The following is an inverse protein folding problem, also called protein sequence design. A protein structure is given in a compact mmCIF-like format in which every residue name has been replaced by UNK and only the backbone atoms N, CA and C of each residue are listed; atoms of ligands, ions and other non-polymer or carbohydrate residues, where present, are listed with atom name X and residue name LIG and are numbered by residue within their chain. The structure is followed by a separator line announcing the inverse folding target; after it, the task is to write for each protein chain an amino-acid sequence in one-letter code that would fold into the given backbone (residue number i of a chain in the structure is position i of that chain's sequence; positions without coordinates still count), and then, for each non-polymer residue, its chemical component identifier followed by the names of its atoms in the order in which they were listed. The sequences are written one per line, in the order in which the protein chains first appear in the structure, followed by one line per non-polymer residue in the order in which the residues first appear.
data_IF_450215013313
#
_entry.id   IF_450215013313
#
_cell.length_a   1.000
_cell.length_b   1.000
_cell.length_c   1.000
_cell.angle_alpha   90.00
_cell.angle_beta   90.00
_cell.angle_gamma   90.00
#
_symmetry.space_group_name_H-M   'P 1'
#
loop_
_entity.id
_entity.type
_entity.pdbx_description
1 polymer ?
#
# COMPACT_ATOMS: atom_id res chain seq x y z
N UNK A 1 -16.62 19.48 4.32
CA UNK A 1 -17.68 20.37 3.50
C UNK A 1 -17.03 20.32 1.89
N UNK A 2 -17.89 20.80 1.36
CA UNK A 2 -17.85 21.01 -0.47
C UNK A 2 -16.65 22.67 -0.08
N UNK A 3 -16.88 23.16 0.52
CA UNK A 3 -16.14 24.80 0.67
C UNK A 3 -14.61 23.94 0.80
N UNK A 4 -14.04 22.95 1.68
CA UNK A 4 -12.78 22.69 2.03
C UNK A 4 -12.27 21.85 0.92
N UNK A 5 -13.23 20.69 0.47
CA UNK A 5 -12.93 20.49 -0.90
C UNK A 5 -12.76 21.58 -1.94
N UNK A 6 -13.28 22.01 -1.95
CA UNK A 6 -12.90 23.09 -3.18
C UNK A 6 -12.21 24.33 -2.81
N UNK A 7 -11.30 24.39 -1.92
CA UNK A 7 -10.15 24.68 -1.72
C UNK A 7 -8.81 24.49 -2.45
N UNK A 8 -8.48 23.13 -1.46
CA UNK A 8 -8.03 21.92 -2.11
C UNK A 8 -8.20 21.66 -3.32
N UNK A 9 -9.14 21.88 -4.32
CA UNK A 9 -8.84 21.40 -6.01
C UNK A 9 -8.58 22.43 -6.27
N UNK A 10 -8.50 23.76 -5.92
CA UNK A 10 -8.66 25.05 -6.52
C UNK A 10 -6.84 25.11 -6.61
N UNK A 11 -6.18 24.82 -5.26
CA UNK A 11 -5.07 25.22 -5.01
C UNK A 11 -4.25 24.21 -5.57
N UNK A 12 -4.45 22.50 -5.78
CA UNK A 12 -4.10 21.71 -6.73
C UNK A 12 -4.04 22.22 -8.21
N UNK A 13 -5.11 22.72 -8.63
CA UNK A 13 -5.17 22.85 -9.94
C UNK A 13 -4.32 24.10 -10.20
N UNK A 14 -3.83 24.90 -9.08
CA UNK A 14 -3.12 26.85 -9.29
C UNK A 14 -1.92 25.71 -9.26
N UNK A 15 -1.51 25.11 -8.43
CA UNK A 15 -0.08 24.60 -7.91
C UNK A 15 0.69 23.47 -8.81
N UNK A 16 -0.25 22.94 -9.44
CA UNK A 16 -0.12 21.11 -10.17
C UNK A 16 -0.32 21.15 -11.41
N UNK A 17 -1.54 21.98 -12.12
CA UNK A 17 -2.38 21.91 -13.01
C UNK A 17 -3.21 20.21 -12.79
N UNK A 18 -3.36 19.60 -11.77
CA UNK A 18 -3.79 18.48 -11.66
C UNK A 18 -5.54 18.11 -11.60
N UNK A 19 -6.06 17.49 -12.74
CA UNK A 19 -7.41 17.22 -12.97
C UNK A 19 -7.68 16.00 -11.85
N UNK A 20 -8.47 16.45 -10.53
CA UNK A 20 -8.83 15.38 -9.66
C UNK A 20 -9.53 13.92 -10.21
N UNK A 21 -9.98 13.79 -11.21
CA UNK A 21 -10.29 12.57 -11.82
C UNK A 21 -9.91 11.73 -11.92
N UNK A 22 -8.45 12.65 -13.30
CA UNK A 22 -7.07 11.70 -13.90
C UNK A 22 -6.18 10.96 -12.48
N UNK A 23 -5.95 12.32 -11.53
CA UNK A 23 -5.02 11.55 -10.24
C UNK A 23 -5.72 10.46 -9.94
N UNK A 24 -6.94 10.70 -9.32
CA UNK A 24 -7.79 9.73 -8.60
C UNK A 24 -7.85 7.86 -9.32
N UNK A 25 -7.96 8.46 -10.55
CA UNK A 25 -7.99 6.81 -11.37
C UNK A 25 -6.78 6.34 -11.53
N UNK A 26 -5.88 7.46 -11.92
CA UNK A 26 -4.22 6.53 -11.91
C UNK A 26 -3.91 5.90 -10.60
N UNK A 27 -4.08 6.42 -9.73
CA UNK A 27 -3.83 6.03 -8.59
C UNK A 27 -4.70 4.79 -8.12
N UNK A 28 -5.88 4.75 -7.82
CA UNK A 28 -6.81 3.60 -8.08
C UNK A 28 -6.27 2.15 -8.84
N UNK A 29 -5.77 2.94 -9.83
CA UNK A 29 -5.56 1.48 -10.58
C UNK A 29 -4.21 1.25 -10.70
N UNK A 30 -3.50 2.23 -10.26
CA UNK A 30 -2.02 1.44 -9.36
C UNK A 30 -2.24 0.58 -8.19
N UNK A 31 -2.91 0.77 -7.33
CA UNK A 31 -3.28 0.65 -5.90
C UNK A 31 -4.45 -1.54 -6.57
N UNK A 32 -4.77 -1.43 -7.94
CA UNK A 32 -5.54 -2.78 -8.39
C UNK A 32 -4.68 -3.33 -9.13
N UNK A 33 -3.51 -2.47 -9.70
CA UNK A 33 -2.59 -3.60 -10.63
C UNK A 33 -1.19 -3.10 -10.17
N UNK A 34 -0.87 -3.08 -8.53
CA UNK A 34 0.17 -2.84 -8.29
C UNK A 34 0.91 -3.95 -8.88
N UNK A 35 2.53 -3.48 -9.81
CA UNK A 35 3.51 -4.50 -10.06
C UNK A 35 2.77 -5.41 -11.31
N UNK A 36 2.38 -5.14 -11.62
CA UNK A 36 1.35 -6.07 -13.12
C UNK A 36 1.70 -5.43 -14.17
N UNK A 37 1.88 -5.57 -15.19
CA UNK A 37 1.67 -4.78 -16.70
C UNK A 37 0.84 -3.86 -16.99
N UNK A 38 -0.07 -3.73 -16.64
CA UNK A 38 -0.82 -2.90 -16.61
C UNK A 38 -1.39 -1.96 -15.27
N UNK A 39 0.41 -2.02 -14.52
CA UNK A 39 0.48 -0.68 -13.32
C UNK A 39 1.51 0.19 -14.59
N UNK A 40 0.78 1.53 -13.91
CA UNK A 40 0.84 2.92 -14.85
C UNK A 40 2.67 3.09 -14.43
N UNK A 41 2.79 2.87 -13.23
CA UNK A 41 4.25 3.69 -12.65
C UNK A 41 5.21 2.64 -11.63
N UNK A 42 4.86 0.77 -12.25
CA UNK A 42 5.56 0.07 -11.49
C UNK A 42 7.28 0.15 -11.48
N UNK A 43 7.92 0.18 -10.58
CA UNK A 43 9.62 0.30 -10.87
C UNK A 43 9.99 -1.13 -10.90
N UNK A 44 8.96 -1.84 -10.66
CA UNK A 44 9.30 -3.95 -10.78
C UNK A 44 9.12 -4.09 -12.22
N UNK A 45 8.32 -3.30 -13.12
CA UNK A 45 7.93 -4.11 -14.75
C UNK A 45 8.89 -3.06 -14.98
N UNK A 46 8.53 -1.26 -14.65
CA UNK A 46 9.61 -0.31 -15.62
C UNK A 46 10.74 -0.13 -15.65
N UNK A 47 11.43 -0.70 -14.35
CA UNK A 47 12.89 -0.11 -13.59
C UNK A 47 12.68 1.26 -12.98
N UNK A 48 13.34 0.83 -11.91
CA UNK A 48 13.24 2.09 -11.13
C UNK A 48 14.02 3.22 -11.99
N UNK A 49 15.13 3.72 -12.66
CA UNK A 49 15.32 4.62 -13.27
C UNK A 49 14.29 5.23 -14.12
N UNK A 50 13.85 4.50 -14.79
CA UNK A 50 12.56 5.36 -15.69
C UNK A 50 10.88 5.77 -14.80
N UNK A 51 10.83 5.54 -13.60
CA UNK A 51 9.78 5.77 -12.98
C UNK A 51 10.39 6.96 -12.27
N UNK A 52 11.78 6.92 -11.89
CA UNK A 52 12.10 8.20 -11.18
C UNK A 52 12.65 9.63 -12.09
N UNK A 53 12.79 8.87 -13.08
CA UNK A 53 12.89 10.55 -14.27
C UNK A 53 12.54 10.28 -14.78
N UNK A 54 10.71 9.38 -15.64
CA UNK A 54 10.21 10.03 -16.07
C UNK A 54 8.50 9.84 -16.18
N UNK A 55 8.36 9.80 -14.09
CA UNK A 55 7.24 9.67 -13.47
C UNK A 55 6.59 10.60 -14.12
N UNK A 56 6.78 11.73 -14.13
CA UNK A 56 5.57 13.01 -14.91
C UNK A 56 4.92 12.24 -16.12
N UNK A 57 5.95 12.01 -16.83
CA UNK A 57 5.29 11.39 -18.67
C UNK A 57 5.17 10.12 -18.40
N UNK A 58 4.85 9.33 -17.73
CA UNK A 58 4.24 8.37 -17.21
C UNK A 58 2.99 8.34 -16.96
N UNK A 59 2.67 8.92 -15.99
CA UNK A 59 1.50 10.17 -15.42
C UNK A 59 0.46 10.56 -16.62
N UNK A 60 1.15 11.04 -17.19
CA UNK A 60 0.40 12.42 -18.55
C UNK A 60 0.42 11.06 -19.42
N UNK A 61 0.87 10.04 -19.99
CA UNK A 61 0.55 9.01 -20.73
C UNK A 61 -0.53 8.78 -20.46
N UNK A 62 -1.02 7.90 -18.78
CA UNK A 62 -2.14 7.33 -18.02
C UNK A 62 -3.51 8.25 -17.91
N UNK A 63 -2.88 9.76 -18.06
CA UNK A 63 -3.88 10.38 -17.75
C UNK A 63 -4.91 10.28 -19.05
N UNK A 64 -4.64 10.33 -20.40
CA UNK A 64 -4.95 10.29 -21.49
C UNK A 64 -5.83 8.91 -21.82
N UNK A 65 -5.55 7.98 -21.04
CA UNK A 65 -6.41 6.25 -21.32
C UNK A 65 -8.06 6.62 -20.30
N UNK A 66 -8.95 6.30 -21.34
CA UNK A 66 -10.16 6.30 -21.16
C UNK A 66 -10.67 5.30 -20.46
N UNK A 67 -10.25 4.47 -20.64
CA UNK A 67 -10.69 3.56 -19.70
C UNK A 67 -10.07 3.21 -18.69
N UNK A 68 -9.16 3.66 -18.54
CA UNK A 68 -8.68 4.26 -16.93
C UNK A 68 -9.38 5.17 -16.30
N UNK A 69 -9.54 5.89 -16.86
CA UNK A 69 -10.82 7.31 -16.13
C UNK A 69 -12.36 6.90 -16.23
N UNK A 70 -12.69 6.25 -16.97
CA UNK A 70 -14.03 5.46 -16.62
C UNK A 70 -13.78 4.62 -16.00
N UNK A 71 -12.97 3.41 -15.40
CA UNK A 71 -13.41 2.58 -14.42
C UNK A 71 -12.75 2.54 -13.16
N UNK A 72 -12.17 3.50 -12.75
CA UNK A 72 -11.06 4.20 -11.60
C UNK A 72 -11.83 5.52 -11.02
N UNK A 73 -11.94 6.26 -12.18
CA UNK A 73 -12.07 8.41 -11.71
C UNK A 73 -13.91 8.06 -11.25
N UNK A 74 -13.91 7.02 -10.78
CA UNK A 74 -15.80 6.92 -10.38
C UNK A 74 -15.51 8.09 -9.00
N UNK A 75 -16.87 8.82 -8.66
CA UNK A 75 -16.74 9.07 -7.03
C UNK A 75 -15.98 10.12 -7.12
N UNK A 76 -15.59 10.93 -7.86
CA UNK A 76 -14.76 11.79 -7.75
C UNK A 76 -15.59 12.95 -8.05
N UNK A 77 -15.64 14.39 -7.79
CA UNK A 77 -16.24 15.64 -8.04
C UNK A 77 -16.44 15.71 -9.28
N UNK A 78 -16.90 16.36 -9.78
CA UNK A 78 -17.58 16.22 -11.53
C UNK A 78 -19.17 17.66 -11.31
N UNK A 79 -18.16 18.77 -10.84
CA UNK A 79 -19.21 19.92 -11.18
C UNK A 79 -19.08 20.95 -11.84
N UNK A 80 -19.81 21.78 -12.12
CA UNK A 80 -19.54 23.14 -13.32
C UNK A 80 -17.99 23.22 -13.41
N UNK A 81 -17.66 23.39 -12.36
CA UNK A 81 -16.44 24.57 -11.83
C UNK A 81 -15.12 23.19 -12.32
N UNK A 82 -14.91 21.96 -11.96
CA UNK A 82 -14.43 21.23 -12.22
C UNK A 82 -14.21 20.85 -13.79
N UNK A 83 -15.45 20.77 -14.34
CA UNK A 83 -15.80 20.27 -15.70
C UNK A 83 -14.87 21.54 -16.91
N UNK A 84 -15.77 22.68 -16.17
CA UNK A 84 -15.13 24.14 -16.98
C UNK A 84 -13.56 24.48 -16.99
N UNK A 85 -13.38 24.50 -15.58
CA UNK A 85 -12.29 25.42 -15.10
C UNK A 85 -11.25 24.37 -15.32
N UNK A 86 -11.41 23.49 -13.97
CA UNK A 86 -10.08 22.86 -13.62
C UNK A 86 -9.47 21.61 -14.71
N UNK A 87 -10.15 20.88 -15.21
CA UNK A 87 -10.27 19.75 -16.21
C UNK A 87 -9.69 20.44 -17.77
N UNK A 88 -10.77 21.38 -17.63
CA UNK A 88 -10.98 22.33 -19.47
C UNK A 88 -9.02 22.83 -19.56
N UNK A 89 -9.12 23.59 -18.28
CA UNK A 89 -8.06 24.89 -18.71
C UNK A 89 -7.06 24.21 -17.36
N UNK A 90 -6.71 23.50 -17.11
CA UNK A 90 -5.63 22.64 -16.84
C UNK A 90 -4.25 23.31 -16.38
N UNK A 91 -3.59 23.79 -17.72
CA UNK A 91 -2.49 24.51 -17.44
C UNK A 91 -2.75 26.01 -17.23
N UNK A 92 -3.69 26.31 -16.85
CA UNK A 92 -4.23 28.08 -17.30
C UNK A 92 -3.95 28.29 -15.14
N UNK A 93 -3.94 27.07 -14.41
CA UNK A 93 -3.62 27.15 -13.15
C UNK A 93 -1.92 27.51 -12.69
N UNK A 94 -1.51 26.71 -13.37
CA UNK A 94 0.12 26.56 -13.63
C UNK A 94 0.54 28.21 -14.41
N UNK A 95 -0.11 28.71 -15.23
CA UNK A 95 0.13 29.81 -15.65
C UNK A 95 0.04 31.02 -15.37
N UNK A 96 -0.90 30.94 -13.97
CA UNK A 96 -1.81 32.05 -13.31
C UNK A 96 -0.63 32.05 -12.46
N UNK A 97 -0.44 30.64 -11.43
CA UNK A 97 1.24 30.72 -10.43
C UNK A 97 2.12 31.76 -10.66
N UNK A 98 2.46 31.14 -12.04
CA UNK A 98 4.09 31.39 -12.74
C UNK A 98 3.59 33.42 -12.50
N UNK A 99 2.88 33.83 -13.33
CA UNK A 99 2.00 35.39 -13.27
C UNK A 99 1.79 35.59 -11.40
N UNK A 100 1.59 34.88 -10.61
CA UNK A 100 1.56 35.61 -9.31
C UNK A 100 2.89 35.50 -8.82
N UNK A 101 3.87 34.57 -9.13
CA UNK A 101 5.68 34.14 -8.35
C UNK A 101 6.11 35.52 -8.96
N UNK A 102 6.08 35.81 -10.49
CA UNK A 102 6.62 37.15 -10.87
C UNK A 102 6.40 38.55 -10.59
N UNK A 103 4.73 38.56 -10.37
CA UNK A 103 4.17 39.74 -9.71
C UNK A 103 4.98 40.17 -8.06
N UNK A 104 4.71 39.03 -7.29
CA UNK A 104 5.07 38.94 -5.81
C UNK A 104 6.70 39.45 -5.78
N UNK A 105 7.06 38.32 -6.66
CA UNK A 105 8.84 38.04 -6.86
C UNK A 105 9.96 39.32 -7.49
N UNK A 106 9.26 39.40 -8.72
CA UNK A 106 10.38 40.16 -9.72
C UNK A 106 10.50 38.29 -10.51
N UNK A 107 11.60 38.86 -10.92
CA UNK A 107 12.34 37.65 -11.87
C UNK A 107 12.77 36.23 -10.98
N UNK A 108 13.16 37.04 -9.59
CA UNK A 108 13.42 35.58 -8.67
C UNK A 108 12.30 34.26 -8.79
N UNK A 109 10.77 34.95 -9.16
CA UNK A 109 9.67 34.14 -9.28
C UNK A 109 9.52 33.51 -10.01
N UNK A 110 10.38 33.45 -11.28
CA UNK A 110 10.34 32.54 -11.99
C UNK A 110 11.11 30.88 -11.71
N UNK A 111 12.22 31.69 -11.03
CA UNK A 111 12.41 30.14 -10.14
C UNK A 111 12.12 29.68 -8.85
N UNK A 112 11.45 30.53 -8.42
CA UNK A 112 10.43 29.87 -7.39
C UNK A 112 9.08 29.32 -8.30
N UNK A 113 8.63 29.91 -8.37
CA UNK A 113 7.84 28.60 -9.91
C UNK A 113 8.47 27.39 -10.39
N UNK A 114 9.44 27.58 -11.40
CA UNK A 114 10.04 26.43 -11.58
C UNK A 114 10.26 25.44 -10.63
N UNK A 115 10.88 25.45 -8.89
CA UNK A 115 11.04 24.67 -8.27
C UNK A 115 9.69 24.23 -7.95
N UNK A 116 8.79 24.76 -7.81
CA UNK A 116 7.22 24.60 -7.39
C UNK A 116 6.53 22.93 -8.27
N UNK A 117 7.00 23.66 -9.70
CA UNK A 117 6.93 22.96 -11.23
C UNK A 117 7.46 21.62 -10.61
N UNK A 118 8.71 21.14 -10.77
CA UNK A 118 9.46 20.39 -10.38
C UNK A 118 9.43 19.20 -8.87
N UNK A 119 8.66 20.12 -7.91
CA UNK A 119 8.69 19.31 -7.11
C UNK A 119 7.66 18.25 -6.80
N UNK A 120 6.33 18.37 -7.36
CA UNK A 120 5.21 17.17 -7.37
C UNK A 120 5.65 15.69 -8.79
N UNK A 121 6.67 16.23 -9.94
CA UNK A 121 7.19 15.10 -10.65
C UNK A 121 8.36 14.46 -9.95
N UNK A 122 9.36 14.98 -9.09
CA UNK A 122 10.07 14.44 -8.49
C UNK A 122 9.75 13.68 -7.47
N UNK A 123 9.29 14.34 -6.67
CA UNK A 123 9.01 13.81 -5.19
C UNK A 123 7.77 12.73 -4.88
N UNK A 124 6.80 12.90 -6.01
CA UNK A 124 5.30 12.41 -5.74
C UNK A 124 5.81 10.99 -7.15
N UNK A 125 5.76 11.77 -8.42
CA UNK A 125 6.07 10.91 -9.47
C UNK A 125 7.16 9.98 -9.28
N UNK A 126 8.21 10.69 -9.20
CA UNK A 126 9.57 9.93 -8.70
C UNK A 126 9.59 9.10 -7.69
N UNK A 127 10.18 9.88 -6.28
CA UNK A 127 10.55 9.20 -5.21
C UNK A 127 9.31 8.34 -4.29
N UNK A 128 7.95 8.62 -4.52
CA UNK A 128 7.04 7.81 -3.74
C UNK A 128 6.83 6.99 -4.76
N UNK A 129 6.39 6.92 -5.92
CA UNK A 129 6.27 5.88 -6.92
C UNK A 129 7.30 5.08 -7.32
N UNK A 130 8.96 4.96 -6.87
CA UNK A 130 9.46 4.50 -7.63
C UNK A 130 10.09 4.01 -6.37
N UNK A 131 10.98 5.21 -5.69
CA UNK A 131 11.75 4.55 -4.06
C UNK A 131 10.56 3.60 -3.29
N UNK A 132 9.56 4.24 -3.28
CA UNK A 132 8.63 3.69 -2.20
C UNK A 132 7.63 1.96 -2.36
N UNK A 133 8.50 2.00 -4.19
CA UNK A 133 8.37 0.31 -4.60
C UNK A 133 9.68 -0.53 -4.42
N UNK A 134 10.81 0.25 -4.07
CA UNK A 134 11.89 -0.37 -4.39
C UNK A 134 12.79 -0.71 -3.01
N UNK A 135 12.82 0.91 -2.44
CA UNK A 135 13.99 0.46 -1.05
C UNK A 135 12.95 1.01 0.10
N UNK A 136 13.14 0.85 1.35
CA UNK A 136 12.54 0.89 2.94
C UNK A 136 12.13 0.15 3.62
N UNK A 137 11.68 0.25 4.62
CA UNK A 137 11.22 -0.36 5.77
C UNK A 137 9.57 -0.76 5.36
N UNK A 138 9.36 -2.15 6.05
CA UNK A 138 8.24 -2.66 5.97
C UNK A 138 7.10 -2.52 7.37
N UNK A 139 6.12 -1.98 7.71
CA UNK A 139 5.14 -2.86 9.03
C UNK A 139 4.14 -3.32 8.19
N UNK A 140 3.72 -3.86 6.96
CA UNK A 140 3.08 -4.49 6.66
C UNK A 140 3.02 -5.51 5.36
N UNK A 141 3.08 -6.68 5.50
CA UNK A 141 3.42 -7.42 4.75
C UNK A 141 2.25 -8.01 3.78
N UNK A 142 2.16 -6.76 2.68
CA UNK A 142 1.32 -7.04 1.12
C UNK A 142 1.98 -7.38 0.39
N UNK A 143 1.23 -7.81 -1.12
CA UNK A 143 1.75 -8.79 -1.86
C UNK A 143 2.19 -7.90 -2.66
N UNK A 144 2.04 -6.44 -2.43
CA UNK A 144 2.88 -5.58 -3.48
C UNK A 144 4.56 -5.07 -2.85
N UNK A 145 5.73 -4.41 -3.73
CA UNK A 145 6.82 -4.30 -3.09
C UNK A 145 6.75 -2.66 -2.44
N UNK A 146 5.59 -2.60 -2.01
CA UNK A 146 5.49 -1.11 -1.29
C UNK A 146 6.14 -0.79 -0.05
N UNK A 147 7.37 0.20 0.11
CA UNK A 147 7.94 0.45 1.30
C UNK A 147 7.76 1.32 1.85
N UNK A 148 7.94 1.85 3.25
CA UNK A 148 7.85 3.30 3.89
C UNK A 148 9.25 3.96 3.38
N UNK A 149 9.49 4.90 2.88
CA UNK A 149 10.67 5.30 2.28
C UNK A 149 11.73 5.92 4.10
N UNK A 150 10.51 6.90 5.09
CA UNK A 150 11.51 7.66 5.75
C UNK A 150 9.54 7.53 7.15
N UNK A 151 10.51 7.24 8.13
CA UNK A 151 8.99 6.94 9.45
C UNK A 151 8.50 8.80 9.64
N UNK A 152 8.66 9.72 9.22
CA UNK A 152 8.26 10.77 8.80
C UNK A 152 7.56 11.42 7.32
N UNK A 153 6.55 11.85 7.24
CA UNK A 153 5.40 11.74 6.45
C UNK A 153 5.78 13.34 6.69
N UNK A 154 6.36 14.08 5.99
CA UNK A 154 6.34 15.38 6.44
C UNK A 154 6.57 15.54 5.01
N UNK A 155 7.46 15.99 3.88
CA UNK A 155 7.94 16.45 2.48
C UNK A 155 6.14 15.91 1.76
N UNK A 156 5.99 15.09 1.56
CA UNK A 156 4.43 14.95 0.68
C UNK A 156 3.47 14.21 1.31
N UNK A 157 2.66 15.11 2.15
CA UNK A 157 1.99 15.12 3.18
C UNK A 157 1.47 13.45 3.64
N UNK A 158 2.06 13.08 3.66
CA UNK A 158 1.96 11.16 4.33
C UNK A 158 2.63 10.01 3.80
N UNK A 159 2.87 10.74 2.36
CA UNK A 159 2.64 9.54 1.11
C UNK A 159 4.32 8.71 1.41
N UNK A 160 5.55 9.34 2.07
CA UNK A 160 6.77 8.68 2.72
C UNK A 160 6.53 7.18 3.24
N UNK A 161 5.22 6.88 3.85
CA UNK A 161 4.43 5.75 4.55
C UNK A 161 3.77 5.28 3.88
N UNK A 162 4.62 4.92 2.92
CA UNK A 162 3.69 4.54 1.54
C UNK A 162 3.36 2.76 1.85
N UNK A 163 4.12 1.77 2.68
CA UNK A 163 3.31 0.75 2.57
C UNK A 163 2.53 0.63 3.90
N UNK A 164 2.72 2.04 4.84
CA UNK A 164 0.72 1.54 5.37
C UNK A 164 0.11 1.82 4.47
N UNK A 165 0.54 3.23 4.00
CA UNK A 165 -0.53 3.34 2.53
C UNK A 165 -1.48 2.17 1.43
N UNK A 166 -0.50 1.20 1.35
CA UNK A 166 -0.75 -0.15 0.64
C UNK A 166 -1.98 -0.97 1.38
N UNK A 167 -1.07 -0.69 2.70
CA UNK A 167 -1.73 -2.02 3.54
C UNK A 167 -3.59 -1.68 3.85
N UNK A 168 -3.39 -0.07 3.68
CA UNK A 168 -4.68 0.14 3.63
C UNK A 168 -5.17 1.62 3.77
N UNK A 169 -5.43 1.87 1.89
CA UNK A 169 -5.55 2.80 1.22
C UNK A 169 -6.60 3.30 1.12
N UNK A 170 -7.23 2.92 2.24
CA UNK A 170 -8.86 3.97 2.04
C UNK A 170 -8.74 4.34 4.25
N UNK A 171 -7.53 4.59 4.70
CA UNK A 171 -7.16 5.18 5.70
C UNK A 171 -6.93 6.47 5.92
N UNK A 172 -7.59 7.73 6.36
CA UNK A 172 -7.03 8.70 6.87
C UNK A 172 -5.89 9.04 7.10
N UNK A 173 -5.02 8.25 8.10
CA UNK A 173 -3.95 7.99 8.76
C UNK A 173 -2.78 7.11 8.10
N UNK A 174 -1.94 7.67 7.76
CA UNK A 174 -0.93 6.96 7.33
C UNK A 174 0.08 6.16 8.22
N UNK A 175 -0.03 6.67 9.55
CA UNK A 175 1.37 6.59 10.41
C UNK A 175 0.41 5.39 11.33
N UNK A 176 1.41 4.40 11.41
CA UNK A 176 0.52 3.06 12.39
C UNK A 176 1.58 2.15 13.14
N UNK A 177 2.63 2.97 13.08
CA UNK A 177 4.18 2.85 14.36
C UNK A 177 3.64 4.50 15.56
N UNK A 178 4.10 3.94 16.65
CA UNK A 178 4.36 5.37 17.63
C UNK A 178 5.62 6.40 17.39
N UNK A 179 6.33 5.92 16.47
CA UNK A 179 7.84 6.48 15.73
C UNK A 179 7.47 7.45 14.16
N UNK A 180 6.52 6.98 13.74
CA UNK A 180 5.90 7.53 13.20
C UNK A 180 5.40 8.77 12.76
N UNK A 181 5.21 10.11 12.21
CA UNK A 181 4.63 10.92 12.15
C UNK A 181 3.93 11.16 10.57
N UNK A 182 3.10 11.69 10.44
CA UNK A 182 2.10 11.94 9.26
C UNK A 182 1.40 13.44 9.16
N UNK A 183 1.56 14.24 8.46
CA UNK A 183 1.74 15.47 8.56
C UNK A 183 0.34 16.09 7.76
N UNK A 184 -0.35 15.09 7.38
CA UNK A 184 -1.39 14.76 6.82
C UNK A 184 -2.76 14.65 7.33
N UNK A 185 -2.40 13.65 8.36
CA UNK A 185 -3.34 13.49 9.57
C UNK A 185 -3.43 14.27 10.38
N UNK A 186 -2.16 14.86 10.76
CA UNK A 186 -2.31 16.29 11.47
C UNK A 186 -2.93 17.29 11.25
N UNK A 187 -3.19 17.63 9.87
CA UNK A 187 -3.92 18.76 9.48
C UNK A 187 -5.35 18.49 9.63
N UNK A 188 -5.95 17.06 9.29
CA UNK A 188 -7.07 15.93 9.02
C UNK A 188 -7.64 16.48 10.26
N UNK A 189 -6.48 15.43 11.60
CA UNK A 189 -7.27 16.25 12.83
C UNK A 189 -7.27 17.71 13.19
N UNK A 190 -6.75 18.79 12.95
CA UNK A 190 -6.63 20.20 12.84
C UNK A 190 -8.39 20.63 12.23
N UNK A 191 -8.48 19.89 10.84
CA UNK A 191 -9.96 20.35 10.42
C UNK A 191 -10.78 19.41 11.16
N UNK A 192 -10.60 18.32 11.73
CA UNK A 192 -12.12 17.80 12.54
C UNK A 192 -12.22 18.12 13.71
N UNK A 193 -11.03 18.83 14.50
CA UNK A 193 -11.09 19.72 15.84
C UNK A 193 -11.93 21.16 15.59
N UNK A 194 -12.00 21.68 13.94
CA UNK A 194 -12.39 22.65 13.95
C UNK A 194 -13.79 22.80 13.26
N UNK A 195 -14.34 21.25 13.00
CA UNK A 195 -15.22 20.71 12.84
C UNK A 195 -15.79 21.37 10.76
N UNK A 196 -14.76 21.36 10.59
CA UNK A 196 -14.27 21.03 8.58
C UNK A 196 -14.17 19.97 8.24
N UNK A 197 -14.05 18.91 9.15
CA UNK A 197 -13.93 17.48 8.41
C UNK A 197 -14.54 16.37 9.22
N UNK A 198 -14.53 15.69 9.01
CA UNK A 198 -14.91 14.47 9.31
C UNK A 198 -14.54 12.94 9.19
N UNK A 199 -13.61 12.17 9.83
CA UNK A 199 -12.62 11.43 9.75
C UNK A 199 -13.60 10.13 9.02
N UNK A 200 -13.55 9.54 8.32
CA UNK A 200 -14.38 8.57 7.84
C UNK A 200 -13.49 6.99 7.93
N UNK A 201 -12.60 7.06 7.58
CA UNK A 201 -12.11 5.61 8.31
C UNK A 201 -10.44 5.74 8.69
N UNK A 202 -10.00 5.20 9.49
CA UNK A 202 -8.75 4.56 9.56
C UNK A 202 -8.23 2.79 9.83
N UNK A 203 -7.11 2.87 9.87
CA UNK A 203 -6.37 1.48 9.91
C UNK A 203 -6.91 0.76 11.20
N UNK A 204 -7.65 -0.37 11.02
CA UNK A 204 -8.07 -0.94 12.07
C UNK A 204 -6.80 -0.86 12.87
N UNK A 205 -7.25 -1.03 14.24
CA UNK A 205 -6.42 -1.44 15.92
C UNK A 205 -6.70 -2.59 15.91
N UNK A 206 -5.70 -3.72 16.32
CA UNK A 206 -5.94 -4.89 16.64
C UNK A 206 -6.31 -4.89 18.18
N UNK A 207 -7.38 -5.68 18.27
CA UNK A 207 -7.80 -6.18 19.83
C UNK A 207 -7.36 -7.53 20.40
N UNK A 208 -6.41 -7.71 21.45
CA UNK A 208 -7.00 -8.78 21.80
C UNK A 208 -7.70 -9.06 22.82
N UNK A 209 -7.87 -10.63 22.56
CA UNK A 209 -8.71 -11.24 23.37
C UNK A 209 -8.20 -12.58 24.18
N UNK A 210 -8.60 -12.94 25.41
CA UNK A 210 -7.95 -14.51 25.33
C UNK A 210 -8.48 -15.19 24.22
N UNK A 211 -8.02 -16.32 24.07
CA UNK A 211 -7.51 -17.06 22.91
C UNK A 211 -9.04 -17.99 22.98
N UNK A 212 -9.71 -17.89 22.17
CA UNK A 212 -10.95 -19.13 21.88
C UNK A 212 -11.07 -20.40 21.57
N UNK A 213 -11.38 -21.35 22.41
CA UNK A 213 -11.50 -22.72 22.09
C UNK A 213 -11.77 -23.10 20.55
N UNK A 214 -12.27 -22.61 20.10
CA UNK A 214 -12.71 -22.55 18.61
C UNK A 214 -12.96 -21.58 18.03
N UNK A 215 -12.85 -21.51 16.67
CA UNK A 215 -13.09 -20.56 15.33
C UNK A 215 -14.30 -20.50 15.50
N UNK A 216 -14.90 -18.97 15.46
CA UNK A 216 -16.04 -18.38 15.32
C UNK A 216 -16.10 -17.46 14.02
N UNK A 217 -17.39 -17.06 13.18
CA UNK A 217 -17.13 -15.76 12.57
C UNK A 217 -16.60 -14.78 12.86
N UNK A 218 -16.70 -14.45 14.08
CA UNK A 218 -16.15 -12.93 14.73
C UNK A 218 -14.75 -13.05 14.42
N UNK A 219 -14.16 -14.23 14.51
CA UNK A 219 -12.68 -14.47 14.76
C UNK A 219 -12.15 -14.32 13.34
N UNK A 220 -12.63 -15.18 12.37
CA UNK A 220 -12.67 -14.95 10.95
C UNK A 220 -12.61 -13.53 10.83
N UNK A 221 -13.96 -12.95 10.70
CA UNK A 221 -13.78 -11.29 10.24
C UNK A 221 -12.51 -10.47 11.00
N UNK A 222 -12.23 -10.70 11.96
CA UNK A 222 -10.82 -9.63 12.93
C UNK A 222 -9.77 -10.52 12.31
N UNK A 223 -9.65 -11.93 11.71
CA UNK A 223 -8.42 -12.05 11.10
C UNK A 223 -8.40 -11.92 9.77
N UNK A 224 -9.55 -11.77 8.70
CA UNK A 224 -9.10 -11.23 7.64
C UNK A 224 -9.40 -9.67 7.59
N UNK A 225 -9.50 -8.49 8.64
CA UNK A 225 -10.09 -7.14 8.62
C UNK A 225 -8.08 -6.60 9.23
N UNK A 226 -7.56 -7.83 10.16
CA UNK A 226 -6.30 -7.78 9.83
C UNK A 226 -4.95 -8.03 9.11
N UNK A 227 -5.60 -8.87 8.04
CA UNK A 227 -4.56 -9.89 6.93
C UNK A 227 -3.68 -9.40 7.34
N UNK A 228 -2.58 -8.26 6.56
CA UNK A 228 -1.61 -7.57 6.90
C UNK A 228 -1.10 -8.18 7.99
N UNK A 229 -1.82 -7.38 9.32
CA UNK A 229 -0.77 -7.64 11.11
C UNK A 229 -0.92 -9.30 10.68
N UNK A 230 -1.35 -10.03 10.55
CA UNK A 230 -1.39 -11.32 10.57
C UNK A 230 -0.28 -11.91 9.81
N UNK A 231 -0.22 -11.65 8.75
CA UNK A 231 0.97 -11.63 7.53
C UNK A 231 2.15 -11.88 7.85
N UNK A 232 2.27 -10.50 8.67
CA UNK A 232 3.47 -9.71 9.32
C UNK A 232 4.04 -11.07 10.35
N UNK A 233 3.11 -11.06 10.78
CA UNK A 233 3.39 -12.00 12.26
C UNK A 233 3.66 -13.44 11.65
N UNK A 234 3.19 -13.67 10.45
CA UNK A 234 3.96 -15.28 10.49
C UNK A 234 4.95 -14.77 9.41
N UNK A 235 5.19 -13.86 8.60
CA UNK A 235 6.48 -13.83 8.29
C UNK A 235 7.58 -13.56 9.06
N UNK A 236 7.42 -13.20 10.42
CA UNK A 236 8.55 -13.06 11.38
C UNK A 236 8.41 -14.19 12.23
N UNK A 237 7.55 -15.31 12.36
CA UNK A 237 8.07 -16.45 12.38
C UNK A 237 8.56 -17.55 11.96
N UNK A 238 8.26 -17.01 10.46
CA UNK A 238 8.86 -17.93 9.50
C UNK A 238 10.73 -17.62 8.96
N UNK A 239 10.88 -16.25 9.18
CA UNK A 239 12.43 -15.74 9.30
C UNK A 239 12.76 -16.43 10.52
N UNK A 240 12.22 -16.53 11.34
CA UNK A 240 12.71 -17.07 12.99
C UNK A 240 13.11 -18.71 13.01
N UNK A 241 12.23 -19.26 12.12
CA UNK A 241 12.50 -20.64 11.78
C UNK A 241 13.29 -20.94 10.58
N UNK A 242 13.50 -20.24 9.41
CA UNK A 242 14.41 -20.21 8.69
C UNK A 242 16.04 -20.30 9.26
N UNK A 243 15.85 -19.00 9.51
CA UNK A 243 17.47 -19.31 10.36
C UNK A 243 18.01 -20.64 11.09
N UNK A 244 17.13 -21.24 11.47
CA UNK A 244 16.94 -22.41 12.77
C UNK A 244 17.21 -23.89 11.77
N UNK A 245 16.73 -23.58 10.47
CA UNK A 245 16.50 -25.44 9.63
C UNK A 245 16.85 -25.16 8.36
N UNK A 246 17.00 -24.08 7.89
CA UNK A 246 17.89 -23.61 6.35
C UNK A 246 18.77 -24.67 5.87
N UNK A 247 18.96 -25.37 4.91
CA UNK A 247 20.24 -25.90 4.75
C UNK A 247 21.06 -25.28 4.15
N UNK A 248 22.35 -25.92 4.89
CA UNK A 248 24.00 -25.60 4.31
C UNK A 248 23.51 -24.79 2.60
N UNK A 249 24.53 -24.01 2.48
CA UNK A 249 24.49 -23.46 1.19
C UNK A 249 23.76 -22.67 0.61
N UNK A 250 22.60 -22.50 1.21
CA UNK A 250 20.86 -21.50 0.76
C UNK A 250 21.17 -20.23 1.32
N UNK A 251 21.00 -19.47 -0.23
CA UNK A 251 21.03 -17.90 0.78
C UNK A 251 20.16 -17.18 1.32
N UNK A 252 20.40 -17.20 2.79
CA UNK A 252 18.90 -16.43 3.65
C UNK A 252 18.17 -15.72 3.09
N UNK A 253 19.08 -14.60 2.44
CA UNK A 253 18.36 -13.39 2.43
C UNK A 253 17.89 -13.68 1.25
N UNK A 254 17.69 -14.33 -0.11
CA UNK A 254 16.98 -14.58 -0.64
C UNK A 254 15.68 -15.37 -0.75
N UNK A 255 16.55 -15.98 0.10
CA UNK A 255 14.44 -17.23 0.68
C UNK A 255 13.77 -16.69 1.46
N UNK A 256 13.92 -15.54 2.19
CA UNK A 256 13.47 -14.59 3.05
C UNK A 256 12.32 -14.35 2.00
N UNK A 257 13.07 -13.49 0.86
CA UNK A 257 12.67 -12.94 0.01
C UNK A 257 11.65 -13.55 -0.69
N UNK A 258 11.88 -14.47 -1.03
CA UNK A 258 11.03 -15.79 -2.20
C UNK A 258 10.18 -16.08 -1.48
N UNK A 259 9.95 -16.23 0.04
CA UNK A 259 9.25 -17.07 0.62
C UNK A 259 8.24 -16.03 1.20
N UNK A 260 8.28 -15.11 0.71
CA UNK A 260 7.66 -13.85 0.93
C UNK A 260 6.24 -13.57 -0.18
N UNK A 261 6.84 -13.66 -1.19
CA UNK A 261 5.71 -13.65 -2.83
C UNK A 261 5.19 -14.68 -3.04
N UNK A 262 4.20 -14.57 -3.63
CA UNK A 262 3.11 -15.42 -4.02
C UNK A 262 4.05 -16.70 -5.06
N UNK A 263 3.32 -17.90 -5.35
CA UNK A 263 3.79 -18.75 -6.05
C UNK A 263 4.34 -18.21 -7.60
N UNK A 264 3.29 -17.08 -7.59
CA UNK A 264 2.57 -16.50 -9.28
C UNK A 264 4.00 -15.61 -9.61
N UNK A 265 4.05 -14.85 -8.55
CA UNK A 265 4.93 -13.85 -8.57
C UNK A 265 7.13 -14.35 -8.62
N UNK A 266 7.18 -15.49 -8.41
CA UNK A 266 8.27 -16.15 -8.30
C UNK A 266 8.31 -16.41 -10.07
N UNK A 267 9.40 -16.57 -10.28
CA UNK A 267 10.24 -17.20 -11.61
C UNK A 267 10.50 -18.32 -11.57
N UNK A 268 10.78 -18.98 -12.99
CA UNK A 268 11.26 -20.56 -12.72
C UNK A 268 12.49 -21.11 -11.65
N UNK A 269 13.19 -20.43 -12.18
CA UNK A 269 14.63 -20.55 -11.18
C UNK A 269 14.29 -20.76 -10.07
N UNK A 270 13.53 -19.42 -9.02
CA UNK A 270 13.23 -19.10 -7.99
C UNK A 270 12.58 -20.11 -7.43
N UNK A 271 11.88 -21.20 -7.88
CA UNK A 271 10.51 -21.75 -7.50
C UNK A 271 11.36 -23.49 -7.61
N UNK A 272 12.38 -23.08 -8.20
CA UNK A 272 13.03 -24.85 -8.11
C UNK A 272 14.25 -24.53 -7.20
N UNK A 273 14.97 -23.50 -6.35
CA UNK A 273 15.54 -23.38 -5.76
C UNK A 273 14.94 -23.22 -4.16
N UNK A 274 13.81 -22.91 -3.93
CA UNK A 274 12.74 -22.75 -2.93
C UNK A 274 12.26 -24.38 -3.10
N UNK A 275 11.68 -25.24 -4.08
CA UNK A 275 11.21 -26.68 -4.15
C UNK A 275 13.01 -27.43 -3.17
N UNK A 276 14.14 -26.88 -3.71
CA UNK A 276 14.98 -28.23 -3.18
C UNK A 276 15.32 -27.44 -1.65
N UNK A 277 14.97 -26.50 -1.04
CA UNK A 277 15.07 -25.58 0.24
C UNK A 277 14.19 -26.78 0.65
N UNK A 278 12.67 -26.53 0.43
CA UNK A 278 11.81 -27.19 0.93
C UNK A 278 11.91 -28.84 1.12
N UNK A 279 12.33 -29.66 -0.39
CA UNK A 279 12.68 -31.05 0.48
C UNK A 279 13.71 -31.62 1.62
N UNK A 280 14.77 -30.61 1.43
CA UNK A 280 15.72 -30.75 2.24
C UNK A 280 15.14 -30.80 3.89
N UNK A 281 14.03 -29.96 4.17
CA UNK A 281 13.47 -29.49 5.43
C UNK A 281 12.46 -29.61 5.43
N UNK A 282 11.57 -30.77 5.79
CA UNK A 282 9.79 -31.12 6.25
C UNK A 282 9.42 -29.89 7.22
N UNK A 283 10.32 -29.47 7.97
CA UNK A 283 9.93 -28.19 9.09
C UNK A 283 9.69 -26.95 7.96
N UNK A 284 10.51 -26.30 7.17
CA UNK A 284 10.54 -25.59 6.54
C UNK A 284 8.95 -25.55 5.56
N UNK A 285 8.74 -26.61 4.63
CA UNK A 285 7.95 -27.34 3.87
C UNK A 285 6.79 -26.79 4.68
N UNK A 286 6.51 -27.58 6.22
CA UNK A 286 5.41 -27.43 6.50
C UNK A 286 5.11 -25.94 7.08
N UNK A 287 5.75 -25.17 7.26
CA UNK A 287 5.85 -23.79 8.27
C UNK A 287 5.02 -23.23 6.44
N UNK A 288 6.14 -23.51 5.13
CA UNK A 288 5.76 -22.98 3.77
C UNK A 288 4.47 -23.06 3.43
N UNK A 289 3.69 -24.11 3.48
CA UNK A 289 2.54 -24.63 2.98
C UNK A 289 1.32 -23.90 3.63
N UNK A 290 1.17 -24.38 4.85
CA UNK A 290 0.72 -23.48 6.15
C UNK A 290 0.48 -21.77 5.86
N UNK A 291 1.30 -21.45 5.55
CA UNK A 291 1.24 -19.58 4.96
C UNK A 291 0.72 -19.94 3.74
N UNK A 292 0.54 -20.52 2.98
CA UNK A 292 -0.11 -20.62 1.44
C UNK A 292 -1.81 -20.78 1.95
N UNK A 293 -1.82 -22.12 2.26
CA UNK A 293 -3.16 -21.75 2.99
C UNK A 293 -3.99 -21.51 3.54
N UNK A 294 -3.16 -20.34 4.61
CA UNK A 294 -3.77 -19.23 5.32
C UNK A 294 -3.89 -18.07 4.49
N UNK A 295 -3.32 -17.76 3.43
CA UNK A 295 -3.44 -16.65 2.51
C UNK A 295 -4.90 -17.02 1.92
N UNK A 296 -5.13 -18.18 1.49
CA UNK A 296 -5.82 -18.90 0.81
C UNK A 296 -7.25 -18.46 1.15
N UNK A 297 -7.57 -18.09 2.89
CA UNK A 297 -8.92 -17.84 3.26
C UNK A 297 -9.43 -16.87 3.18
N UNK A 298 -8.57 -16.16 2.63
CA UNK A 298 -9.59 -14.73 2.34
C UNK A 298 -8.90 -14.46 1.06
N UNK A 299 -8.58 -14.57 -0.04
CA UNK A 299 -8.03 -14.84 -1.14
C UNK A 299 -9.36 -15.50 -2.01
N UNK A 300 -9.98 -15.93 -1.57
CA UNK A 300 -11.25 -16.37 -2.05
C UNK A 300 -12.65 -15.92 -1.72
N UNK A 301 -13.06 -14.92 -2.67
CA UNK A 301 -14.00 -14.24 -2.63
C UNK A 301 -15.60 -15.11 -2.40
N UNK A 302 -15.72 -16.29 -2.63
CA UNK A 302 -16.89 -17.45 -3.24
C UNK A 302 -17.35 -18.12 -2.34
N UNK A 303 -16.47 -17.73 -1.12
CA UNK A 303 -16.35 -19.08 -0.05
C UNK A 303 -17.85 -18.24 1.14
N UNK A 304 -18.12 -19.54 1.42
CA UNK A 304 -19.70 -19.37 2.20
C UNK A 304 -19.00 -18.74 3.92
N UNK A 305 -19.75 -17.84 4.81
CA UNK A 305 -19.24 -18.00 5.96
C UNK A 305 -18.87 -19.04 6.83
N UNK A 306 -19.62 -19.98 6.78
CA UNK A 306 -19.25 -21.38 7.44
C UNK A 306 -18.30 -22.34 6.92
N UNK A 307 -17.68 -21.95 5.19
CA UNK A 307 -16.70 -22.73 4.77
C UNK A 307 -15.24 -21.77 5.35
N UNK A 308 -16.08 -20.18 5.59
CA UNK A 308 -14.56 -19.45 6.19
C UNK A 308 -14.21 -19.71 7.56
N UNK A 309 -15.12 -20.30 8.51
CA UNK A 309 -15.11 -20.56 9.53
C UNK A 309 -14.60 -22.07 10.02
N UNK A 310 -14.51 -23.13 9.38
CA UNK A 310 -13.98 -23.99 8.98
C UNK A 310 -12.99 -24.44 8.13
N UNK A 311 -12.52 -23.38 7.06
CA UNK A 311 -10.98 -23.17 6.99
C UNK A 311 -10.46 -22.97 7.92
N UNK A 312 -10.31 -21.58 8.44
CA UNK A 312 -9.57 -21.56 9.89
C UNK A 312 -9.57 -22.24 10.72
N UNK A 313 -10.79 -23.03 11.14
CA UNK A 313 -10.52 -24.33 12.25
C UNK A 313 -9.63 -25.23 11.81
N UNK A 314 -9.75 -25.70 10.91
CA UNK A 314 -9.66 -26.74 10.05
C UNK A 314 -7.47 -26.28 10.30
N UNK A 315 -7.04 -24.92 9.71
CA UNK A 315 -5.63 -24.92 9.74
C UNK A 315 -5.29 -24.54 10.82
N UNK A 316 -5.99 -23.67 12.06
CA UNK A 316 -5.64 -24.04 13.72
C UNK A 316 -5.38 -25.41 14.17
N UNK A 317 -6.14 -26.40 13.47
CA UNK A 317 -6.05 -27.90 14.03
C UNK A 317 -4.86 -28.37 13.45
N UNK A 318 -4.59 -27.96 11.99
CA UNK A 318 -3.39 -28.23 11.34
C UNK A 318 -2.09 -27.83 12.11
N UNK A 319 -1.85 -26.35 12.80
CA UNK A 319 -1.20 -25.67 13.07
C UNK A 319 -0.68 -26.34 14.35
N UNK A 320 -1.53 -27.09 15.40
CA UNK A 320 -1.55 -27.51 16.63
C UNK A 320 -1.11 -28.65 16.57
N UNK A 321 -1.53 -30.03 15.33
CA UNK A 321 -0.75 -30.94 15.25
C UNK A 321 0.75 -31.03 14.39
N UNK A 322 0.77 -30.04 14.23
CA UNK A 322 2.21 -29.70 13.18
C UNK A 322 3.52 -29.90 13.93
N UNK A 323 3.46 -30.13 15.48
CA UNK A 323 4.87 -30.65 16.05
C UNK A 323 5.62 -29.40 16.18
N UNK A 324 5.34 -28.69 15.33
CA UNK A 324 5.99 -27.27 15.84
C UNK A 324 5.24 -26.44 16.46
N UNK A 325 5.96 -26.07 17.91
CA UNK A 325 5.69 -24.78 18.51
C UNK A 325 5.32 -23.39 17.88
N UNK A 326 5.70 -23.39 17.28
CA UNK A 326 5.65 -21.56 16.64
C UNK A 326 4.30 -21.62 16.04
N UNK A 327 4.07 -22.71 15.36
CA UNK A 327 2.91 -22.76 14.17
C UNK A 327 1.39 -22.76 15.86
N UNK A 328 1.95 -23.78 16.32
CA UNK A 328 0.78 -23.79 17.57
C UNK A 328 0.82 -22.49 18.66
N UNK A 329 1.38 -21.90 18.63
CA UNK A 329 1.84 -20.63 19.35
C UNK A 329 0.79 -19.51 18.50
N UNK A 330 1.13 -19.25 17.05
CA UNK A 330 0.43 -18.86 16.01
C UNK A 330 -1.09 -19.15 16.42
N UNK A 331 -1.32 -20.22 15.97
CA UNK A 331 -3.03 -20.47 16.06
C UNK A 331 -3.37 -20.06 16.86
N UNK A 332 -2.75 -20.02 18.70
CA UNK A 332 -3.30 -19.60 19.48
C UNK A 332 -3.50 -17.87 19.19
N UNK A 333 -2.42 -17.39 18.85
CA UNK A 333 -2.71 -15.93 18.82
C UNK A 333 -4.06 -15.67 17.49
N UNK A 334 -3.78 -16.15 16.25
CA UNK A 334 -4.92 -16.30 15.57
C UNK A 334 -6.30 -15.86 16.21
N UNK A 335 -6.43 -17.09 17.28
CA UNK A 335 -7.75 -17.24 18.04
C UNK A 335 -7.92 -16.17 19.02
N UNK A 336 -7.43 -15.26 18.87
CA UNK A 336 -7.02 -14.26 20.69
C UNK A 336 -7.21 -12.79 20.16
N UNK A 337 -7.39 -12.79 18.20
CA UNK A 337 -7.83 -11.84 17.09
C UNK A 337 -9.64 -11.38 17.73
N UNK A 338 -9.65 -10.25 17.79
CA UNK A 338 -11.04 -9.75 17.98
C UNK A 338 -11.81 -8.12 17.40
#
# INVERSE_FOLDING_TARGET
PPAVSHFFRFWLWLTTGMVTKAWAAIHRKHHAKCETAEDPHSPQVLGLKKVLWEGAELYRAEARNQETLEKYGHGTPDDWIERNLYTRHSGKGILLMLLLNVVLFGPIGITIWAVQMAWIPITAAGIINGVGHYWGYRNFACEDASTNILPWGILIGGEELHNNHHAYGTSARLSNKWYEFDIGWFYIRILETLGLAKVRRTAPVVRWQPARPMVDFSTVQAVITHRYDVMTRYARLMNKQLKRHLPQGVNVVKMREWLRLSPAELKQDEKAEIEQALEKSEKLAKIYHMRQELTHIWERSTLTKEQLVKNLQDWCQKAEASGIEALKDFSLKLRSYA
#
